data_IF_878828304276
#
_entry.id   IF_878828304276
#
_cell.length_a   1.000
_cell.length_b   1.000
_cell.length_c   1.000
_cell.angle_alpha   90.00
_cell.angle_beta   90.00
_cell.angle_gamma   90.00
#
_symmetry.space_group_name_H-M   'P 1'
#
loop_
_entity.id
_entity.type
_entity.pdbx_description
1 polymer ?
#
# COMPACT_ATOMS: atom_id res chain seq x y z
N UNK A 1 37.55 20.56 -15.09
CA UNK A 1 37.37 19.44 -14.29
C UNK A 1 37.20 19.78 -13.23
N UNK A 2 36.99 21.25 -12.54
CA UNK A 2 35.95 21.38 -11.56
C UNK A 2 34.30 21.62 -11.48
N UNK A 3 34.12 21.77 -12.70
CA UNK A 3 32.91 21.90 -13.19
C UNK A 3 31.91 20.62 -13.03
N UNK A 4 32.88 19.53 -12.88
CA UNK A 4 31.90 18.44 -13.17
C UNK A 4 31.77 17.76 -11.86
N UNK A 5 32.38 18.05 -11.11
CA UNK A 5 32.40 17.78 -9.54
C UNK A 5 31.02 18.23 -8.89
N UNK A 6 30.78 19.76 -9.54
CA UNK A 6 29.83 20.51 -9.04
C UNK A 6 28.43 19.86 -9.57
N UNK A 7 28.64 19.45 -10.69
CA UNK A 7 27.51 18.94 -11.77
C UNK A 7 27.16 17.25 -10.67
N UNK A 8 28.09 16.37 -10.12
CA UNK A 8 27.78 15.62 -9.15
C UNK A 8 27.75 15.72 -8.30
N UNK A 9 27.79 16.88 -7.31
CA UNK A 9 26.76 17.39 -6.63
C UNK A 9 25.79 17.25 -6.36
N UNK A 10 25.02 18.79 -7.33
CA UNK A 10 23.75 18.72 -7.83
C UNK A 10 22.90 17.43 -8.16
N UNK A 11 23.55 16.41 -8.72
CA UNK A 11 22.91 15.34 -8.94
C UNK A 11 22.28 14.51 -7.74
N UNK A 12 23.53 14.56 -6.86
CA UNK A 12 23.40 13.72 -5.64
C UNK A 12 22.56 14.73 -4.58
N UNK A 13 22.22 15.63 -4.71
CA UNK A 13 21.47 16.61 -3.87
C UNK A 13 19.88 16.27 -4.45
N UNK A 14 19.64 15.48 -5.59
CA UNK A 14 18.50 15.59 -5.86
C UNK A 14 17.20 15.45 -5.43
N UNK A 15 15.99 15.50 -5.37
CA UNK A 15 15.41 15.45 -4.13
C UNK A 15 15.00 13.35 -4.27
N UNK A 16 14.64 12.94 -3.20
CA UNK A 16 14.48 11.69 -3.33
C UNK A 16 12.74 11.53 -3.36
N UNK A 17 12.13 11.99 -3.72
CA UNK A 17 10.51 11.75 -3.85
C UNK A 17 9.96 10.60 -3.19
N UNK A 18 9.67 10.51 -2.07
CA UNK A 18 8.98 9.45 -1.55
C UNK A 18 8.01 8.45 -3.43
N UNK A 19 8.50 7.52 -3.15
CA UNK A 19 7.57 6.67 -4.37
C UNK A 19 6.27 6.31 -3.42
N UNK A 20 5.22 6.67 -4.06
CA UNK A 20 4.03 6.23 -3.74
C UNK A 20 3.76 4.65 -4.92
N UNK A 21 2.88 4.30 -3.73
CA UNK A 21 2.77 2.87 -4.63
C UNK A 21 1.29 2.58 -4.43
N UNK A 22 0.94 2.00 -5.69
CA UNK A 22 -0.40 1.78 -6.10
C UNK A 22 -1.03 0.62 -5.03
N UNK A 23 -2.05 1.06 -4.35
CA UNK A 23 -2.61 0.06 -3.51
C UNK A 23 -4.38 -0.03 -3.05
N UNK A 24 -4.64 -1.31 -2.76
CA UNK A 24 -5.98 -1.25 -1.88
C UNK A 24 -5.66 -0.63 -0.71
N UNK A 25 -7.12 -0.27 -0.26
CA UNK A 25 -7.13 0.88 0.92
C UNK A 25 -8.80 0.80 1.65
N UNK A 26 -8.78 0.97 3.04
CA UNK A 26 -10.11 1.05 3.67
C UNK A 26 -10.55 2.06 3.14
N UNK A 27 -12.14 2.01 2.96
CA UNK A 27 -12.69 3.32 2.49
C UNK A 27 -12.92 4.23 3.94
N UNK A 28 -13.26 5.67 3.44
CA UNK A 28 -13.86 5.75 4.63
C UNK A 28 -14.99 7.50 4.30
N UNK A 29 -15.33 7.91 5.57
CA UNK A 29 -16.65 8.63 5.47
C UNK A 29 -16.03 9.93 4.46
N UNK A 30 -16.79 10.06 3.52
CA UNK A 30 -16.39 11.82 2.61
C UNK A 30 -14.79 11.28 1.48
N UNK A 31 -15.23 9.91 1.39
CA UNK A 31 -13.63 9.84 0.41
C UNK A 31 -14.20 10.35 -1.16
N UNK A 32 -13.12 10.86 -1.54
CA UNK A 32 -13.32 11.49 -3.08
C UNK A 32 -12.11 11.01 -3.55
N UNK A 33 -12.14 10.82 -5.21
CA UNK A 33 -10.84 10.95 -6.20
C UNK A 33 -10.22 12.25 -6.39
N UNK A 34 -9.18 12.06 -6.29
CA UNK A 34 -8.15 13.08 -5.93
C UNK A 34 -7.77 13.56 -4.89
N UNK A 35 -8.80 13.60 -4.05
CA UNK A 35 -8.09 13.85 -2.38
C UNK A 35 -6.87 13.14 -1.51
N UNK A 36 -6.16 13.90 -0.91
CA UNK A 36 -5.34 13.36 -0.57
C UNK A 36 -5.32 13.43 0.90
N UNK A 37 -4.46 12.54 1.74
CA UNK A 37 -5.05 12.37 3.52
C UNK A 37 -3.92 11.66 3.97
N UNK A 38 -3.78 11.91 5.23
CA UNK A 38 -2.95 11.64 6.21
C UNK A 38 -3.81 10.17 7.02
N UNK A 39 -3.65 8.96 6.84
CA UNK A 39 -4.00 8.08 7.78
C UNK A 39 -3.54 7.64 8.46
N UNK A 40 -3.46 7.86 9.86
CA UNK A 40 -3.10 7.44 11.42
C UNK A 40 -2.95 6.02 11.28
N UNK A 41 -3.73 5.41 10.81
CA UNK A 41 -3.90 4.01 10.80
C UNK A 41 -4.37 3.04 9.76
N UNK A 42 -3.72 3.07 8.73
CA UNK A 42 -3.64 2.77 7.50
C UNK A 42 -3.52 1.30 7.58
N UNK A 43 -4.38 0.14 6.71
CA UNK A 43 -4.42 -0.78 6.36
C UNK A 43 -4.16 -0.70 4.94
N UNK A 44 -3.11 -1.19 3.97
CA UNK A 44 -2.77 -1.38 2.74
C UNK A 44 -2.53 -2.55 2.08
N UNK A 45 -3.06 -2.55 1.17
CA UNK A 45 -2.85 -4.04 0.26
C UNK A 45 -2.02 -3.41 -0.96
N UNK A 46 -0.85 -3.60 -0.90
CA UNK A 46 -0.26 -2.93 -2.16
C UNK A 46 -0.35 -4.13 -3.76
N UNK A 47 -0.61 -3.60 -4.81
CA UNK A 47 -0.82 -4.11 -5.82
C UNK A 47 0.50 -5.00 -6.30
N UNK A 48 1.33 -4.18 -6.43
CA UNK A 48 2.68 -4.38 -7.12
C UNK A 48 4.21 -5.05 -6.27
N UNK A 49 3.46 -4.77 -4.93
CA UNK A 49 4.93 -4.76 -3.63
C UNK A 49 4.72 -6.46 -3.46
N UNK A 50 5.76 -7.32 -3.93
CA UNK A 50 5.68 -8.87 -3.24
C UNK A 50 5.96 -8.83 -2.21
N UNK A 51 5.04 -10.31 -1.87
CA UNK A 51 5.14 -10.69 -0.22
C UNK A 51 6.41 -10.97 -0.21
N UNK A 52 7.09 -10.79 0.83
CA UNK A 52 8.69 -11.43 1.37
C UNK A 52 8.21 -12.64 2.13
N UNK A 53 7.49 -12.38 3.00
CA UNK A 53 7.45 -13.31 4.14
C UNK A 53 7.77 -14.77 3.83
N UNK A 54 8.26 -15.46 4.59
CA UNK A 54 8.27 -16.98 4.44
C UNK A 54 6.86 -17.55 4.33
N UNK A 55 5.91 -17.62 4.14
CA UNK A 55 4.38 -18.29 3.34
C UNK A 55 4.52 -19.15 2.44
N UNK A 56 3.92 -20.39 2.48
CA UNK A 56 3.99 -20.86 1.36
C UNK A 56 2.57 -20.41 0.62
N UNK A 57 3.10 -20.31 -0.85
CA UNK A 57 3.14 -19.76 -1.74
C UNK A 57 3.21 -17.84 -2.04
N UNK A 58 3.90 -17.81 -1.14
CA UNK A 58 4.22 -16.04 -1.03
C UNK A 58 4.74 -15.55 -1.91
N UNK A 59 4.97 -16.41 -3.08
CA UNK A 59 5.69 -15.67 -4.54
C UNK A 59 4.27 -15.33 -5.72
N UNK A 60 3.24 -15.90 -4.92
CA UNK A 60 2.01 -15.20 -6.28
C UNK A 60 1.17 -14.38 -5.17
N UNK A 61 1.81 -13.79 -4.05
CA UNK A 61 1.28 -13.40 -3.42
C UNK A 61 1.93 -11.70 -3.36
N UNK A 62 1.07 -10.67 -2.69
CA UNK A 62 1.49 -9.52 -2.67
C UNK A 62 1.39 -8.74 -1.29
N UNK A 63 2.30 -7.79 -0.98
CA UNK A 63 2.40 -7.24 0.33
C UNK A 63 1.28 -6.51 0.96
N UNK A 64 0.96 -6.68 2.13
CA UNK A 64 0.36 -6.63 3.16
C UNK A 64 0.88 -5.74 4.69
N UNK A 65 0.08 -4.23 4.64
CA UNK A 65 0.57 -3.52 5.32
C UNK A 65 -0.74 -2.80 6.66
N UNK A 66 -0.51 -3.11 7.87
CA UNK A 66 -1.09 -2.17 8.26
C UNK A 66 -1.09 -1.98 9.82
N UNK A 67 -0.97 -0.71 10.20
CA UNK A 67 -0.94 0.19 11.71
C UNK A 67 -1.58 -0.30 12.31
N UNK A 68 -1.50 -0.40 13.63
CA UNK A 68 -1.83 -0.24 15.03
C UNK A 68 -1.50 -0.37 16.16
N UNK A 69 -0.53 0.81 16.47
CA UNK A 69 0.28 1.30 17.51
C UNK A 69 1.60 0.25 16.82
N UNK A 70 1.53 -0.71 16.12
CA UNK A 70 2.54 -1.63 15.04
C UNK A 70 2.48 -1.87 13.79
N UNK A 71 3.31 -2.16 13.13
CA UNK A 71 2.90 -2.38 11.50
C UNK A 71 3.13 -3.88 11.77
N UNK A 72 1.79 -4.71 11.21
CA UNK A 72 1.87 -5.94 11.12
C UNK A 72 1.89 -6.29 9.64
N UNK A 73 2.76 -6.82 9.45
CA UNK A 73 3.05 -7.05 8.10
C UNK A 73 2.43 -8.87 7.68
N UNK A 74 2.06 -8.75 6.23
CA UNK A 74 1.43 -9.82 6.46
C UNK A 74 1.40 -9.92 4.17
N UNK A 75 0.41 -10.82 4.19
CA UNK A 75 0.59 -11.30 2.40
C UNK A 75 -0.94 -11.13 1.85
N UNK A 76 -1.05 -10.74 0.75
CA UNK A 76 -2.59 -11.15 0.10
C UNK A 76 -2.49 -11.56 -1.39
N UNK A 77 -3.53 -12.15 -1.80
CA UNK A 77 -3.82 -12.41 -2.83
C UNK A 77 -5.36 -12.51 -3.40
N UNK A 78 -5.50 -12.75 -4.04
CA UNK A 78 -7.27 -12.58 -5.13
C UNK A 78 -7.56 -13.62 -5.47
N UNK A 79 -8.44 -13.76 -5.02
CA UNK A 79 -9.58 -15.03 -5.27
C UNK A 79 -10.50 -15.03 -6.62
N UNK A 80 -10.74 -16.06 -7.56
CA UNK A 80 -11.58 -16.25 -8.63
C UNK A 80 -12.47 -15.62 -8.38
N UNK A 81 -13.47 -15.05 -7.21
CA UNK A 81 -14.71 -14.40 -6.92
C UNK A 81 -14.21 -12.90 -6.69
N UNK A 82 -12.91 -12.65 -6.53
CA UNK A 82 -12.56 -11.07 -6.13
C UNK A 82 -12.50 -10.64 -5.10
N UNK A 83 -12.03 -11.40 -4.20
CA UNK A 83 -11.69 -10.98 -2.44
C UNK A 83 -10.46 -11.28 -1.95
N UNK A 84 -9.91 -10.53 -1.78
CA UNK A 84 -9.11 -10.23 -1.32
C UNK A 84 -8.54 -11.47 -0.08
N UNK A 85 -7.76 -12.36 0.41
CA UNK A 85 -7.49 -13.23 1.32
C UNK A 85 -6.18 -12.41 1.98
N UNK A 86 -6.24 -12.37 3.25
CA UNK A 86 -5.03 -11.82 3.75
C UNK A 86 -4.51 -12.76 5.47
N UNK A 87 -3.14 -12.72 4.73
CA UNK A 87 -2.23 -13.95 5.76
C UNK A 87 -1.51 -13.49 6.57
N UNK A 88 -1.75 -12.96 8.25
CA UNK A 88 -1.05 -12.21 8.72
C UNK A 88 -0.13 -13.43 9.68
N UNK A 89 1.28 -13.17 9.98
CA UNK A 89 1.66 -14.22 10.64
C UNK A 89 0.76 -14.60 12.17
N UNK A 90 0.73 -15.13 12.84
CA UNK A 90 0.04 -15.72 14.79
C UNK A 90 -1.59 -14.50 14.34
N UNK A 91 -1.97 -14.59 13.29
CA UNK A 91 -3.87 -14.27 13.73
C UNK A 91 -4.68 -14.94 12.27
N UNK A 92 -5.62 -14.88 12.58
CA UNK A 92 -6.46 -15.17 11.99
C UNK A 92 -6.18 -14.72 10.22
N UNK A 93 -6.47 -15.68 9.05
CA UNK A 93 -6.60 -15.75 8.07
C UNK A 93 -7.92 -14.52 7.83
N UNK A 94 -7.91 -13.85 7.04
CA UNK A 94 -9.27 -12.75 6.72
C UNK A 94 -9.77 -13.21 5.09
N UNK A 95 -10.69 -12.92 4.81
CA UNK A 95 -11.20 -12.67 3.48
C UNK A 95 -12.14 -11.20 3.45
N UNK A 96 -11.66 -10.18 2.55
CA UNK A 96 -12.31 -8.75 2.28
C UNK A 96 -12.65 -8.75 0.80
N UNK A 97 -14.09 -8.69 -0.05
CA UNK A 97 -14.26 -8.34 -1.14
C UNK A 97 -13.52 -7.14 -1.91
N UNK A 98 -12.58 -7.29 -2.66
CA UNK A 98 -12.35 -6.32 -3.15
C UNK A 98 -12.94 -4.58 -3.69
N UNK A 99 -14.13 -5.05 -4.18
CA UNK A 99 -14.77 -4.01 -4.52
C UNK A 99 -15.52 -3.13 -2.93
N UNK A 100 -15.32 -3.65 -2.14
CA UNK A 100 -15.54 -2.62 -1.10
C UNK A 100 -14.11 -1.72 -0.77
N UNK A 101 -13.13 -2.22 -1.39
CA UNK A 101 -12.13 -0.90 -0.89
C UNK A 101 -11.61 -0.46 -1.78
N UNK A 102 -11.42 1.36 -1.80
CA UNK A 102 -10.81 1.92 -2.95
C UNK A 102 -9.46 1.96 -3.16
N UNK A 103 -9.20 2.79 -4.00
CA UNK A 103 -7.52 2.37 -5.02
C UNK A 103 -6.82 3.87 -4.74
N UNK A 104 -5.73 3.84 -3.78
CA UNK A 104 -4.98 4.99 -4.26
C UNK A 104 -3.60 4.97 -4.25
N UNK A 105 -2.91 5.56 -4.32
CA UNK A 105 -1.18 6.10 -3.96
C UNK A 105 -0.86 6.09 -2.96
N UNK A 106 0.17 5.21 -2.54
CA UNK A 106 0.19 5.45 -1.08
C UNK A 106 1.36 5.10 -0.58
N UNK A 107 2.24 6.12 0.17
CA UNK A 107 3.58 6.62 1.04
C UNK A 107 3.34 6.09 2.29
N UNK A 108 4.01 4.73 2.97
CA UNK A 108 4.26 4.50 4.13
C UNK A 108 4.87 5.27 5.07
N UNK A 109 4.89 5.69 6.14
CA UNK A 109 5.88 6.46 6.74
C UNK A 109 6.34 5.22 8.34
N UNK A 110 6.44 5.65 9.26
CA UNK A 110 7.23 5.21 10.29
C UNK A 110 6.14 4.64 11.24
N UNK A 111 4.60 5.53 11.26
CA UNK A 111 3.70 5.35 11.95
C UNK A 111 2.14 6.11 11.61
N UNK A 112 2.06 6.11 10.12
CA UNK A 112 1.47 6.46 8.98
C UNK A 112 1.48 6.45 7.94
N UNK A 113 0.33 6.78 6.92
CA UNK A 113 0.52 7.13 5.46
C UNK A 113 -0.49 7.76 4.87
N UNK A 114 0.13 8.19 3.93
CA UNK A 114 0.05 9.66 3.00
C UNK A 114 -1.12 8.76 1.99
N UNK A 115 -2.14 8.76 1.81
CA UNK A 115 -2.80 8.08 0.64
C UNK A 115 -3.61 9.15 -0.45
N UNK A 116 -3.43 9.37 -1.53
CA UNK A 116 -4.13 10.08 -2.71
C UNK A 116 -5.21 8.98 -3.48
N UNK A 117 -6.46 9.22 -3.15
CA UNK A 117 -7.44 8.60 -3.83
C UNK A 117 -7.77 8.33 -5.21
N UNK A 118 -8.02 7.49 -5.63
CA UNK A 118 -7.51 7.41 -6.88
C UNK A 118 -9.04 6.66 -7.56
N UNK A 119 -9.62 5.44 -7.31
CA UNK A 119 -10.69 4.92 -7.23
C UNK A 119 -11.65 4.69 -6.09
N UNK A 120 -13.24 5.38 -6.18
CA UNK A 120 -14.09 4.63 -4.97
C UNK A 120 -14.33 3.25 -5.39
N UNK A 121 -14.58 2.47 -4.01
CA UNK A 121 -14.87 1.12 -4.05
C UNK A 121 -16.51 1.00 -5.28
N UNK A 122 -16.70 0.21 -5.92
CA UNK A 122 -17.40 -0.48 -6.56
C UNK A 122 -18.92 -0.96 -6.00
N UNK A 123 -18.32 -1.65 -4.75
CA UNK A 123 -19.84 -2.31 -4.27
C UNK A 123 -20.46 -3.28 -4.82
N UNK A 124 -20.06 -3.89 -5.81
CA UNK A 124 -20.93 -5.33 -6.54
C UNK A 124 -20.77 -5.48 -7.80
N UNK A 125 -20.21 -3.99 -8.41
CA UNK A 125 -20.31 -3.80 -9.95
C UNK A 125 -19.41 -4.91 -10.63
#
# INVERSE_FOLDING_TARGET
MKMKKLLLTAALLAPLAAIADDAYVYPFAGMKVGVTVDNQFPTILYTAQKCDLPLANAQNMRRYESYRGVWDIGCWGETIDGDAVIIVPKMPTKSIPLNTLARADVSSYINWAKMTIKALPTYGR
#
